data_IF_435719682592
#
_entry.id   IF_435719682592
#
_cell.length_a   1.000
_cell.length_b   1.000
_cell.length_c   1.000
_cell.angle_alpha   90.00
_cell.angle_beta   90.00
_cell.angle_gamma   90.00
#
_symmetry.space_group_name_H-M   'P 1'
#
loop_
_entity.id
_entity.type
_entity.pdbx_description
1 polymer ?
#
# COMPACT_ATOMS: atom_id res chain seq x y z
N UNK A 1 -58.25 -1.31 -7.06
CA UNK A 1 -57.98 -0.36 -6.40
C UNK A 1 -56.33 -0.21 -6.10
N UNK A 2 -55.53 0.04 -6.70
CA UNK A 2 -54.18 0.41 -6.21
C UNK A 2 -53.56 1.98 -6.47
N UNK A 3 -53.36 2.20 -5.13
CA UNK A 3 -52.46 3.11 -4.76
C UNK A 3 -51.30 3.53 -5.95
N UNK A 4 -50.49 4.31 -6.74
CA UNK A 4 -49.56 4.36 -6.85
C UNK A 4 -48.72 5.40 -6.04
N UNK A 5 -47.73 5.41 -5.24
CA UNK A 5 -47.04 6.01 -4.92
C UNK A 5 -46.15 6.48 -5.67
N UNK A 6 -46.31 8.33 -5.88
CA UNK A 6 -45.24 8.91 -6.72
C UNK A 6 -44.24 9.71 -5.76
N UNK A 7 -43.17 9.01 -5.70
CA UNK A 7 -41.62 9.85 -5.48
C UNK A 7 -40.79 11.00 -5.87
N UNK A 8 -41.57 11.95 -5.73
CA UNK A 8 -40.49 13.36 -5.79
C UNK A 8 -39.71 13.89 -5.60
N UNK A 9 -38.40 13.23 -6.26
CA UNK A 9 -36.61 13.86 -5.68
C UNK A 9 -36.98 15.31 -5.86
N UNK A 10 -37.07 16.07 -4.63
CA UNK A 10 -36.31 17.57 -5.06
C UNK A 10 -34.82 17.51 -4.73
N UNK A 11 -33.84 18.10 -5.73
CA UNK A 11 -32.70 17.83 -6.06
C UNK A 11 -32.73 19.70 -5.88
N UNK A 12 -32.25 19.91 -4.40
CA UNK A 12 -31.98 21.15 -4.02
C UNK A 12 -30.51 21.24 -4.36
N UNK A 13 -30.17 22.06 -4.88
CA UNK A 13 -28.84 22.59 -5.51
C UNK A 13 -28.96 23.63 -5.13
N UNK A 14 -28.03 24.14 -3.84
CA UNK A 14 -28.01 25.53 -3.02
C UNK A 14 -25.96 25.74 -3.86
N UNK A 15 -26.40 26.64 -5.13
CA UNK A 15 -25.35 27.86 -5.42
C UNK A 15 -25.35 29.29 -4.41
N UNK A 16 -23.88 28.92 -3.68
CA UNK A 16 -24.26 30.24 -3.15
C UNK A 16 -22.35 30.76 -3.60
N UNK A 17 -22.25 31.30 -4.61
CA UNK A 17 -22.01 32.27 -5.31
C UNK A 17 -20.36 32.28 -5.39
N UNK A 18 -19.65 31.40 -6.17
CA UNK A 18 -18.45 31.14 -7.04
C UNK A 18 -18.73 30.81 -8.50
N UNK A 19 -18.53 31.46 -9.40
CA UNK A 19 -18.85 31.24 -10.98
C UNK A 19 -18.60 29.82 -11.35
N UNK A 20 -20.05 29.47 -12.16
CA UNK A 20 -20.04 27.94 -12.76
C UNK A 20 -19.45 28.07 -13.89
N UNK A 21 -18.19 28.23 -13.76
CA UNK A 21 -17.71 27.87 -15.73
C UNK A 21 -18.38 27.19 -16.04
N UNK A 22 -18.75 27.00 -17.64
CA UNK A 22 -19.07 26.31 -18.34
C UNK A 22 -17.65 25.15 -19.05
N UNK A 23 -17.91 23.77 -18.47
CA UNK A 23 -16.56 23.12 -19.34
C UNK A 23 -17.01 22.71 -20.31
N UNK A 24 -16.56 23.55 -21.60
CA UNK A 24 -16.45 23.28 -22.73
C UNK A 24 -16.01 22.15 -23.25
N UNK A 25 -16.35 20.58 -23.51
CA UNK A 25 -15.87 19.22 -23.97
C UNK A 25 -15.22 19.37 -25.42
N UNK A 26 -13.76 19.29 -25.47
CA UNK A 26 -13.16 19.36 -26.53
C UNK A 26 -13.20 18.22 -27.30
N UNK A 27 -13.37 17.59 -28.48
CA UNK A 27 -13.58 16.75 -28.78
C UNK A 27 -12.32 15.88 -29.36
N UNK A 28 -11.82 14.55 -28.82
CA UNK A 28 -10.15 14.31 -28.80
C UNK A 28 -10.00 14.19 -30.47
N UNK A 29 -8.84 14.56 -30.84
CA UNK A 29 -8.26 14.25 -31.89
C UNK A 29 -7.62 12.66 -32.21
N UNK A 30 -7.72 12.00 -33.08
CA UNK A 30 -7.62 10.53 -33.63
C UNK A 30 -6.42 11.04 -34.08
N UNK A 31 -5.24 10.70 -33.33
CA UNK A 31 -3.90 10.67 -34.14
C UNK A 31 -3.56 9.50 -34.43
N UNK A 32 -3.29 8.73 -35.36
CA UNK A 32 -2.18 7.76 -36.47
C UNK A 32 -1.63 6.96 -35.34
N UNK A 33 -1.37 5.29 -35.95
CA UNK A 33 -0.78 4.34 -35.92
C UNK A 33 0.66 4.62 -36.68
N UNK A 34 1.96 4.05 -36.11
CA UNK A 34 3.07 3.22 -36.94
C UNK A 34 4.21 3.86 -36.86
N UNK A 35 4.92 3.24 -36.23
CA UNK A 35 6.55 3.20 -36.43
C UNK A 35 6.76 1.59 -35.40
N UNK A 36 6.76 0.74 -36.52
CA UNK A 36 7.59 -0.54 -36.28
C UNK A 36 9.54 -0.47 -36.39
N UNK A 37 10.29 -0.89 -35.49
CA UNK A 37 11.51 -0.89 -35.36
C UNK A 37 11.77 -2.23 -34.88
N UNK A 38 12.17 -2.71 -36.21
CA UNK A 38 12.87 -4.67 -36.75
C UNK A 38 14.32 -4.12 -36.53
N UNK A 39 15.03 -4.23 -35.56
CA UNK A 39 16.58 -4.36 -35.01
C UNK A 39 17.05 -5.55 -34.89
N UNK A 40 17.35 -6.76 -35.89
CA UNK A 40 18.03 -8.07 -35.25
C UNK A 40 19.17 -7.87 -34.37
N UNK A 41 20.17 -8.99 -34.28
CA UNK A 41 20.91 -8.84 -33.74
C UNK A 41 22.20 -9.04 -33.45
N UNK A 42 22.99 -9.44 -32.44
CA UNK A 42 23.17 -10.80 -32.29
C UNK A 42 23.44 -11.97 -31.16
N UNK A 43 23.37 -13.20 -31.57
CA UNK A 43 23.20 -14.59 -30.36
C UNK A 43 24.90 -14.41 -29.86
N UNK A 44 25.21 -13.49 -28.76
CA UNK A 44 26.89 -14.24 -28.33
C UNK A 44 26.51 -14.96 -27.17
N UNK A 45 26.86 -16.23 -27.58
CA UNK A 45 26.92 -17.70 -26.47
C UNK A 45 28.21 -17.22 -25.62
N UNK A 46 27.40 -17.02 -24.44
CA UNK A 46 29.05 -16.80 -23.35
C UNK A 46 28.55 -18.93 -22.51
N UNK A 47 28.76 -19.29 -22.89
CA UNK A 47 28.95 -20.74 -22.47
C UNK A 47 29.89 -20.37 -21.02
N UNK A 48 28.88 -19.93 -19.76
CA UNK A 48 29.19 -19.88 -18.51
C UNK A 48 29.31 -21.45 -17.83
N UNK A 49 30.65 -21.89 -17.35
CA UNK A 49 30.43 -23.56 -17.02
C UNK A 49 29.49 -23.54 -15.93
N UNK A 50 29.53 -24.96 -15.95
CA UNK A 50 29.11 -25.62 -14.76
C UNK A 50 30.05 -25.75 -13.80
N UNK A 51 29.63 -24.36 -13.02
CA UNK A 51 29.43 -24.65 -11.39
C UNK A 51 28.32 -24.79 -11.03
N UNK A 52 27.80 -26.05 -11.49
CA UNK A 52 26.34 -26.50 -10.16
C UNK A 52 27.02 -26.44 -9.13
N UNK A 53 26.20 -25.01 -8.53
CA UNK A 53 26.11 -24.70 -7.28
C UNK A 53 25.08 -25.60 -6.91
N UNK A 54 24.89 -26.37 -5.95
CA UNK A 54 24.47 -27.02 -5.80
C UNK A 54 22.94 -26.61 -5.78
N UNK A 55 21.85 -26.56 -6.44
CA UNK A 55 20.61 -26.34 -5.77
C UNK A 55 19.56 -27.58 -4.51
N UNK A 56 20.67 -27.49 -3.90
CA UNK A 56 20.02 -27.82 -2.39
C UNK A 56 20.79 -27.36 -1.53
N UNK A 57 20.14 -26.01 -1.34
CA UNK A 57 19.34 -26.21 0.58
C UNK A 57 18.71 -24.78 0.12
N UNK A 58 16.89 -25.09 0.11
CA UNK A 58 16.39 -25.79 0.58
C UNK A 58 16.49 -25.43 2.08
N UNK A 59 17.12 -24.83 2.36
CA UNK A 59 17.45 -23.82 3.27
C UNK A 59 15.79 -23.94 3.80
N UNK A 60 15.45 -24.86 3.73
CA UNK A 60 14.25 -24.43 5.32
C UNK A 60 14.40 -23.16 6.37
N UNK A 61 14.64 -22.00 5.84
CA UNK A 61 14.66 -21.01 6.13
C UNK A 61 12.92 -20.74 7.33
N UNK A 62 12.98 -21.07 8.84
CA UNK A 62 11.94 -21.90 9.40
C UNK A 62 10.83 -21.09 8.98
N UNK A 63 9.44 -21.94 8.19
CA UNK A 63 8.72 -21.35 7.53
C UNK A 63 7.94 -20.71 8.82
N UNK A 64 8.25 -19.16 8.23
CA UNK A 64 8.02 -18.39 9.34
C UNK A 64 6.80 -19.02 10.96
N UNK A 65 7.67 -18.49 11.84
CA UNK A 65 7.09 -18.86 13.07
C UNK A 65 5.76 -18.35 13.23
N UNK A 66 4.84 -19.35 13.02
CA UNK A 66 3.56 -19.63 13.16
C UNK A 66 2.96 -18.49 13.56
N UNK A 67 2.02 -17.31 13.46
CA UNK A 67 1.93 -16.86 14.24
C UNK A 67 3.02 -15.01 14.48
N UNK A 68 3.99 -14.95 13.22
CA UNK A 68 4.40 -13.92 12.92
C UNK A 68 3.70 -12.34 12.61
N UNK A 69 2.63 -12.93 12.00
CA UNK A 69 1.49 -12.15 11.40
C UNK A 69 2.28 -11.17 9.43
N UNK A 70 3.36 -11.56 9.43
CA UNK A 70 4.24 -10.71 7.97
C UNK A 70 4.15 -12.19 7.30
N UNK A 71 3.94 -12.19 6.11
CA UNK A 71 3.90 -13.00 5.00
C UNK A 71 5.21 -14.47 4.95
N UNK A 72 6.24 -13.77 5.56
CA UNK A 72 7.68 -13.86 5.16
C UNK A 72 8.46 -14.20 6.54
N UNK A 73 7.53 -14.16 7.69
CA UNK A 73 7.84 -15.41 9.09
C UNK A 73 8.46 -14.44 10.16
N UNK A 74 9.32 -12.83 9.47
CA UNK A 74 9.69 -12.15 9.82
C UNK A 74 9.03 -10.41 10.35
N UNK A 75 9.10 -10.06 11.63
CA UNK A 75 8.64 -9.05 11.90
C UNK A 75 9.77 -7.65 11.92
N UNK A 76 9.85 -7.12 11.28
CA UNK A 76 10.11 -5.94 10.91
C UNK A 76 10.59 -4.49 11.91
N UNK A 77 8.87 -4.04 11.72
CA UNK A 77 8.57 -2.41 12.79
C UNK A 77 8.52 -3.07 14.38
N UNK A 78 8.01 -4.29 14.33
CA UNK A 78 7.89 -4.28 15.91
C UNK A 78 8.64 -5.37 16.51
N UNK A 79 9.65 -5.99 17.15
CA UNK A 79 10.15 -6.45 18.16
C UNK A 79 9.08 -7.77 18.54
N UNK A 80 9.24 -9.24 17.86
CA UNK A 80 8.69 -10.42 18.11
C UNK A 80 7.80 -10.41 19.69
N UNK A 81 7.93 -9.08 20.59
CA UNK A 81 7.87 -9.54 21.66
C UNK A 81 6.08 -10.01 21.76
N UNK A 82 5.75 -10.70 23.35
CA UNK A 82 4.41 -11.05 23.40
C UNK A 82 3.53 -9.93 23.49
N UNK A 83 3.99 -8.77 23.53
CA UNK A 83 3.29 -7.27 24.29
C UNK A 83 2.42 -6.80 22.90
N UNK A 84 2.70 -6.98 21.69
CA UNK A 84 1.65 -6.68 20.14
C UNK A 84 1.96 -8.31 19.73
N UNK A 85 1.02 -9.22 20.25
CA UNK A 85 0.79 -10.43 19.26
C UNK A 85 -0.14 -10.76 18.14
N UNK A 86 -1.41 -9.27 18.37
CA UNK A 86 -2.19 -8.85 17.09
C UNK A 86 -2.10 -7.80 16.29
N UNK A 87 -0.70 -7.58 16.22
CA UNK A 87 -0.16 -6.62 15.75
C UNK A 87 1.06 -6.83 14.86
N UNK A 88 2.05 -6.86 13.87
CA UNK A 88 3.11 -6.52 13.01
C UNK A 88 3.15 -5.78 12.14
N UNK A 89 4.45 -5.24 12.05
CA UNK A 89 4.86 -4.44 11.09
C UNK A 89 5.82 -5.33 10.02
N UNK A 90 5.01 -5.16 8.68
CA UNK A 90 5.50 -6.07 7.66
C UNK A 90 6.51 -5.27 6.63
N UNK A 91 7.38 -5.21 6.67
CA UNK A 91 8.18 -4.78 5.43
C UNK A 91 8.05 -5.59 3.97
N UNK A 92 8.37 -4.59 3.14
CA UNK A 92 8.40 -4.97 1.65
C UNK A 92 7.75 -4.33 0.93
N UNK A 93 7.17 -5.30 -0.57
CA UNK A 93 7.46 -4.22 -1.70
C UNK A 93 5.85 -5.00 -2.12
N UNK A 94 4.85 -3.83 -2.59
CA UNK A 94 3.93 -4.27 -3.59
C UNK A 94 3.83 -3.47 -4.59
N UNK A 95 3.32 -3.60 -5.70
CA UNK A 95 2.76 -3.55 -6.81
C UNK A 95 1.18 -3.36 -7.49
N UNK A 96 0.09 -4.02 -6.69
CA UNK A 96 -1.09 -3.56 -6.88
C UNK A 96 -1.34 -2.64 -6.36
N UNK A 97 -2.45 -1.67 -6.76
CA UNK A 97 -1.82 -0.41 -6.26
C UNK A 97 -3.33 -0.25 -5.33
N UNK A 98 -3.37 0.38 -3.95
CA UNK A 98 -3.92 0.48 -2.95
C UNK A 98 -4.00 -0.35 -1.18
N UNK A 99 -4.39 0.23 -0.60
CA UNK A 99 -4.38 -0.87 1.09
C UNK A 99 -5.93 -1.43 0.79
N UNK A 100 -6.45 -1.16 0.53
CA UNK A 100 -7.61 -2.29 0.15
C UNK A 100 -7.60 -3.27 -0.86
N UNK A 101 -6.81 -3.65 -1.20
CA UNK A 101 -6.44 -4.59 -2.21
C UNK A 101 -6.80 -5.43 -1.73
N UNK A 102 -7.46 -6.79 -2.30
CA UNK A 102 -7.54 -8.14 -1.66
C UNK A 102 -5.65 -8.84 -2.06
N UNK A 103 -5.30 -9.68 -1.13
CA UNK A 103 -4.13 -10.56 -1.39
C UNK A 103 -4.08 -10.96 -2.71
N UNK A 104 -3.16 -10.88 -3.65
CA UNK A 104 -3.45 -11.19 -5.13
C UNK A 104 -1.94 -12.06 -5.44
N UNK A 105 -1.40 -12.44 -4.44
CA UNK A 105 0.06 -13.24 -4.64
C UNK A 105 0.41 -14.09 -3.83
N UNK A 106 -0.68 -14.32 -3.37
CA UNK A 106 -0.99 -16.07 -2.25
C UNK A 106 -0.12 -15.53 -0.79
N UNK A 107 0.06 -14.12 0.11
CA UNK A 107 0.87 -13.96 0.85
C UNK A 107 2.21 -14.36 0.49
N UNK A 108 3.10 -13.82 -0.53
CA UNK A 108 4.44 -14.01 -0.76
C UNK A 108 5.10 -12.93 -0.53
N UNK A 109 4.53 -12.02 -0.55
CA UNK A 109 5.28 -10.63 -0.26
C UNK A 109 6.66 -10.91 0.90
N UNK A 110 7.38 -9.57 1.00
CA UNK A 110 8.10 -9.35 1.89
C UNK A 110 9.07 -9.18 1.68
N UNK A 111 9.93 -8.84 2.43
CA UNK A 111 11.70 -8.31 2.26
C UNK A 111 12.47 -9.36 1.98
N UNK A 112 11.83 -10.86 2.56
CA UNK A 112 12.35 -12.04 2.83
C UNK A 112 11.35 -13.22 2.02
N UNK A 113 10.38 -12.68 2.32
CA UNK A 113 9.14 -13.78 1.01
C UNK A 113 9.70 -14.03 -0.48
N UNK A 114 9.21 -14.85 -1.01
CA UNK A 114 9.62 -15.44 -2.64
C UNK A 114 9.38 -14.37 -3.42
N UNK A 115 8.76 -13.17 -3.27
CA UNK A 115 7.97 -12.08 -3.96
C UNK A 115 8.63 -11.12 -3.64
N UNK A 116 10.00 -10.75 -3.41
CA UNK A 116 10.65 -9.59 -2.66
C UNK A 116 10.51 -8.54 -3.52
N UNK A 117 10.04 -8.24 -4.79
CA UNK A 117 10.14 -7.70 -5.49
C UNK A 117 8.62 -6.85 -5.93
N UNK A 118 7.66 -7.52 -5.28
CA UNK A 118 6.29 -7.03 -5.07
C UNK A 118 5.64 -7.20 -6.49
N UNK A 119 5.99 -7.84 -7.07
CA UNK A 119 5.58 -7.62 -8.90
C UNK A 119 3.96 -9.24 -8.73
N UNK A 120 3.16 -8.04 -8.82
CA UNK A 120 1.71 -8.64 -9.08
C UNK A 120 1.09 -8.83 -6.96
N UNK A 121 1.86 -8.65 -6.45
CA UNK A 121 1.41 -8.52 -5.15
C UNK A 121 0.26 -7.30 -4.62
N UNK A 122 -0.19 -7.47 -3.74
CA UNK A 122 -1.27 -6.50 -3.25
C UNK A 122 -0.45 -5.92 -1.43
N UNK A 123 -0.78 -5.32 -1.03
CA UNK A 123 -0.40 -4.52 0.16
C UNK A 123 -0.80 -5.55 1.40
N UNK A 124 -1.83 -6.26 1.47
CA UNK A 124 -2.08 -7.48 2.06
C UNK A 124 -1.66 -8.57 1.46
N UNK A 125 -0.73 -9.00 0.76
CA UNK A 125 0.11 -10.21 1.04
C UNK A 125 1.46 -10.09 1.35
N UNK A 126 1.58 -9.10 2.17
CA UNK A 126 3.13 -8.68 3.15
C UNK A 126 2.40 -9.38 4.15
N UNK A 127 0.65 -9.73 4.57
CA UNK A 127 0.33 -10.07 6.12
C UNK A 127 0.35 -11.56 5.61
N UNK A 128 0.38 -12.25 6.55
CA UNK A 128 0.41 -13.73 6.84
C UNK A 128 -1.10 -13.96 6.80
N UNK A 129 -1.63 -15.27 6.17
CA UNK A 129 -3.19 -15.75 6.34
C UNK A 129 -3.81 -15.73 7.62
N UNK A 130 -4.46 -15.24 7.92
CA UNK A 130 -5.62 -15.10 9.35
C UNK A 130 -4.72 -13.55 9.85
N UNK A 131 -4.30 -12.43 8.52
CA UNK A 131 -4.30 -11.35 8.95
C UNK A 131 -4.49 -10.23 8.00
N UNK A 132 -5.01 -8.64 8.22
CA UNK A 132 -5.29 -8.18 7.71
C UNK A 132 -4.36 -6.50 7.43
N UNK A 133 -4.33 -5.83 6.59
CA UNK A 133 -3.59 -4.57 6.61
C UNK A 133 -4.67 -4.18 7.44
N UNK A 134 -4.30 -3.30 8.80
CA UNK A 134 -4.48 -3.25 9.94
C UNK A 134 -5.69 -1.70 9.84
N UNK A 135 -7.07 -1.61 10.45
CA UNK A 135 -7.16 -0.49 10.74
C UNK A 135 -6.84 0.13 11.39
N UNK A 136 -7.32 1.51 11.62
CA UNK A 136 -6.47 2.47 12.56
C UNK A 136 -6.84 2.14 14.06
N UNK A 137 -8.31 1.57 14.04
CA UNK A 137 -8.59 1.34 15.45
C UNK A 137 -7.71 0.27 16.11
N UNK A 138 -7.07 -0.71 15.16
CA UNK A 138 -6.37 -2.07 15.60
C UNK A 138 -5.47 -1.75 16.10
N UNK A 139 -4.64 -0.32 15.79
CA UNK A 139 -3.02 -0.15 15.74
C UNK A 139 -3.33 0.50 17.05
N UNK A 140 -2.65 -0.43 18.16
CA UNK A 140 -2.52 -0.09 19.59
C UNK A 140 -1.56 1.11 20.39
N UNK A 141 -0.20 0.81 19.14
CA UNK A 141 0.63 1.42 19.47
C UNK A 141 1.65 1.41 18.08
N UNK A 142 2.82 2.49 17.43
CA UNK A 142 3.41 2.47 16.99
C UNK A 142 4.66 2.46 17.26
N UNK A 143 5.40 1.49 16.61
CA UNK A 143 6.35 0.84 17.09
C UNK A 143 7.49 1.94 17.17
N UNK A 144 8.53 1.28 18.57
CA UNK A 144 9.77 2.29 18.73
C UNK A 144 11.07 1.74 18.51
N UNK A 145 10.57 0.29 18.35
CA UNK A 145 12.37 -0.75 18.34
C UNK A 145 11.71 -1.77 16.94
N UNK A 146 12.63 -1.11 15.45
CA UNK A 146 12.49 -2.12 14.47
C UNK A 146 13.42 -1.34 13.24
N UNK A 147 12.97 -2.25 11.99
CA UNK A 147 13.73 -1.63 11.26
C UNK A 147 13.07 -0.45 11.06
N UNK A 148 13.98 0.75 10.48
CA UNK A 148 13.55 2.11 10.14
C UNK A 148 12.52 1.86 9.12
N UNK A 149 11.44 2.91 8.45
CA UNK A 149 10.45 2.61 7.93
C UNK A 149 9.06 3.59 8.21
N UNK A 150 8.34 3.91 7.09
CA UNK A 150 6.89 4.20 7.05
C UNK A 150 5.90 2.68 7.16
N UNK A 151 5.32 1.91 7.77
CA UNK A 151 4.14 0.86 7.87
C UNK A 151 3.09 1.55 7.64
N UNK A 152 2.21 1.68 6.85
CA UNK A 152 1.18 1.57 6.61
C UNK A 152 -0.35 1.30 7.07
N UNK A 153 -1.18 1.57 7.31
CA UNK A 153 -2.51 1.05 7.86
C UNK A 153 -3.42 1.47 6.64
N UNK A 154 -4.51 0.76 6.75
CA UNK A 154 -5.75 0.76 6.23
C UNK A 154 -6.37 2.90 6.60
N UNK A 155 -5.96 2.71 7.41
CA UNK A 155 -6.69 4.38 7.75
C UNK A 155 -7.03 5.39 6.84
N UNK A 156 -8.01 5.65 6.61
CA UNK A 156 -8.75 6.55 5.46
C UNK A 156 -8.55 8.37 6.19
N UNK A 157 -8.63 8.81 5.46
CA UNK A 157 -8.93 10.41 5.23
C UNK A 157 -9.29 11.34 4.12
N UNK A 158 -10.08 12.39 4.31
CA UNK A 158 -10.09 12.88 3.13
C UNK A 158 -9.33 14.55 3.04
N UNK A 159 -7.87 14.22 3.46
CA UNK A 159 -6.78 14.81 3.17
C UNK A 159 -6.77 16.08 4.72
N UNK A 160 -6.05 17.08 4.25
CA UNK A 160 -5.10 17.61 5.38
C UNK A 160 -4.62 17.02 6.41
N UNK A 161 -3.95 15.73 6.26
CA UNK A 161 -3.69 14.89 7.00
C UNK A 161 -4.48 14.40 8.41
N UNK A 162 -5.67 14.55 8.05
CA UNK A 162 -6.81 14.00 8.92
C UNK A 162 -7.21 12.75 8.55
N UNK A 163 -7.24 11.80 9.71
CA UNK A 163 -8.06 10.68 9.51
C UNK A 163 -9.68 10.71 9.78
N UNK A 164 -10.32 9.91 9.29
CA UNK A 164 -11.89 9.97 9.08
C UNK A 164 -12.24 8.79 8.96
N UNK A 165 -13.93 8.76 8.86
CA UNK A 165 -14.39 7.31 8.24
C UNK A 165 -14.44 7.30 6.89
N UNK A 166 -13.92 8.28 6.12
CA UNK A 166 -13.65 7.93 4.78
C UNK A 166 -13.11 8.86 4.25
N UNK A 167 -12.63 8.77 2.48
CA UNK A 167 -11.73 9.02 1.84
C UNK A 167 -10.45 8.14 1.54
N UNK A 168 -10.00 8.85 0.36
CA UNK A 168 -8.33 8.19 0.21
C UNK A 168 -7.57 9.17 -0.15
N UNK A 169 -7.80 10.49 0.66
CA UNK A 169 -6.44 11.42 0.25
C UNK A 169 -5.58 11.02 1.88
N UNK A 170 -4.54 11.31 1.60
CA UNK A 170 -2.94 10.89 2.35
C UNK A 170 -2.92 9.40 2.62
N UNK A 171 -1.72 8.90 3.06
CA UNK A 171 -1.36 7.19 3.87
C UNK A 171 -1.04 7.11 5.29
N UNK A 172 -1.88 6.99 6.24
CA UNK A 172 -1.30 7.17 7.49
C UNK A 172 -0.80 5.90 7.82
N UNK A 173 0.17 5.89 8.71
CA UNK A 173 0.49 4.67 9.62
C UNK A 173 1.89 4.93 11.12
N UNK A 174 2.75 3.95 10.78
CA UNK A 174 3.66 4.63 12.14
C UNK A 174 4.63 4.57 11.36
N UNK A 175 5.63 5.34 10.96
CA UNK A 175 6.99 5.79 10.94
C UNK A 175 8.34 5.07 12.56
N UNK A 176 8.94 4.54 12.13
CA UNK A 176 9.84 3.87 12.84
C UNK A 176 10.88 4.16 12.51
N UNK A 177 11.69 4.93 13.48
CA UNK A 177 13.58 5.45 13.21
C UNK A 177 13.12 6.66 12.44
N UNK A 178 12.70 6.73 11.74
CA UNK A 178 12.34 8.89 10.94
C UNK A 178 11.23 9.15 11.18
N UNK A 179 10.73 9.52 12.64
CA UNK A 179 9.87 10.24 12.95
C UNK A 179 10.03 11.99 12.87
N UNK A 180 10.98 12.46 12.54
CA UNK A 180 11.48 13.88 11.99
C UNK A 180 11.29 13.98 10.40
N UNK A 181 11.49 12.71 9.53
CA UNK A 181 11.04 12.70 8.31
C UNK A 181 9.57 12.73 7.66
N UNK A 182 8.89 12.02 8.76
CA UNK A 182 7.19 11.79 8.34
C UNK A 182 6.73 12.79 9.47
N UNK A 183 5.97 13.89 8.91
CA UNK A 183 4.82 14.58 9.72
C UNK A 183 3.87 13.67 10.66
N UNK A 184 3.38 14.26 11.64
CA UNK A 184 2.50 13.33 12.50
C UNK A 184 1.07 13.87 11.46
N UNK A 185 0.38 12.97 11.84
CA UNK A 185 -1.14 13.33 11.78
C UNK A 185 -1.74 14.49 11.85
N UNK A 186 -2.80 15.37 11.77
CA UNK A 186 -3.56 16.43 11.92
C UNK A 186 -4.29 16.30 13.66
N UNK A 187 -4.94 15.18 13.17
CA UNK A 187 -6.01 14.50 14.15
C UNK A 187 -6.98 13.41 13.46
N UNK A 188 -7.15 12.68 14.83
CA UNK A 188 -8.40 11.37 14.42
C UNK A 188 -7.50 10.12 14.26
N UNK A 189 -6.54 9.78 14.16
CA UNK A 189 -5.62 9.05 13.59
C UNK A 189 -5.17 7.49 14.86
N UNK A 190 -5.47 8.31 16.29
CA UNK A 190 -5.49 7.42 16.77
C UNK A 190 -3.92 7.53 17.49
N UNK A 191 -3.16 6.62 17.75
CA UNK A 191 -1.89 5.80 17.64
C UNK A 191 -0.78 5.89 16.94
N UNK A 192 -1.36 6.21 15.62
CA UNK A 192 -0.57 6.45 14.40
C UNK A 192 -0.16 8.01 14.16
N UNK A 193 1.56 8.08 13.82
CA UNK A 193 2.32 8.61 14.65
C UNK A 193 2.88 9.96 13.22
N UNK A 194 2.21 8.89 11.62
CA UNK A 194 2.77 9.92 10.67
C UNK A 194 1.83 9.65 9.46
N UNK A 195 2.01 10.31 8.63
CA UNK A 195 1.60 9.95 7.08
C UNK A 195 2.31 10.60 6.09
N UNK A 196 1.97 10.26 4.90
CA UNK A 196 2.74 10.32 3.50
C UNK A 196 1.45 11.07 2.56
N UNK A 197 1.85 11.64 1.61
CA UNK A 197 0.77 12.01 0.39
C UNK A 197 1.82 12.43 -1.03
N UNK A 198 1.09 12.78 -2.04
CA UNK A 198 1.55 13.35 -3.20
C UNK A 198 2.94 14.49 -2.75
N UNK A 199 4.48 14.46 -3.32
CA UNK A 199 5.20 15.30 -3.10
C UNK A 199 5.66 15.25 -1.63
N UNK A 200 5.38 14.39 -0.51
CA UNK A 200 5.84 14.13 0.49
C UNK A 200 6.35 12.88 1.14
N UNK A 201 5.90 11.83 0.19
CA UNK A 201 6.22 10.47 -0.20
C UNK A 201 7.99 10.68 -0.27
N UNK A 202 8.46 9.61 0.51
CA UNK A 202 9.59 9.09 0.37
C UNK A 202 9.73 8.35 -0.92
N UNK A 203 10.87 8.18 -1.38
CA UNK A 203 11.15 7.95 -2.65
C UNK A 203 10.94 6.15 -2.82
N UNK A 204 10.46 6.62 -3.93
CA UNK A 204 9.88 4.83 -4.34
C UNK A 204 8.49 4.41 -3.54
N UNK A 205 7.51 5.23 -2.68
CA UNK A 205 6.58 4.46 -2.46
C UNK A 205 5.93 5.65 -3.92
N UNK A 206 5.31 4.92 -4.72
CA UNK A 206 4.17 5.44 -6.09
C UNK A 206 2.75 6.20 -5.22
N UNK A 207 2.76 6.74 -5.07
CA UNK A 207 1.45 7.44 -4.78
C UNK A 207 0.45 7.35 -5.72
N UNK A 208 0.19 7.25 -7.11
CA UNK A 208 -0.28 7.65 -8.55
C UNK A 208 -0.14 8.80 -8.81
N UNK A 209 -1.41 9.32 -9.98
CA UNK A 209 -1.03 10.44 -10.09
C UNK A 209 -2.40 11.45 -9.45
N UNK A 210 -3.13 10.73 -8.69
CA UNK A 210 -4.44 11.82 -7.99
C UNK A 210 -3.77 11.95 -6.61
N UNK A 211 -4.39 13.04 -6.22
CA UNK A 211 -4.45 14.12 -5.11
C UNK A 211 -5.12 13.96 -3.92
N UNK A 212 -6.14 13.18 -4.19
CA UNK A 212 -7.34 13.13 -3.34
C UNK A 212 -7.41 11.30 -3.35
N UNK A 213 -6.82 10.88 -3.95
CA UNK A 213 -6.76 9.20 -3.90
C UNK A 213 -5.48 8.60 -3.46
N UNK A 214 -4.58 8.92 -3.31
CA UNK A 214 -2.86 8.19 -2.76
C UNK A 214 -3.35 6.96 -1.61
N UNK A 215 -3.91 7.02 -0.92
CA UNK A 215 -4.38 5.77 -0.85
C UNK A 215 -5.11 4.24 -1.32
N UNK A 216 -6.21 4.69 -2.46
CA UNK A 216 -6.61 4.22 -3.45
C UNK A 216 -5.23 3.79 -4.52
N UNK A 217 -4.48 4.87 -4.59
CA UNK A 217 -3.52 4.40 -5.71
C UNK A 217 -1.85 4.06 -5.23
N UNK A 218 -1.65 3.95 -3.70
CA UNK A 218 -0.55 3.60 -3.25
C UNK A 218 0.30 2.11 -3.55
N UNK A 219 1.28 2.64 -3.92
CA UNK A 219 2.65 0.86 -4.06
C UNK A 219 3.65 1.39 -3.33
N UNK A 220 4.18 0.58 -2.98
CA UNK A 220 5.85 0.73 -2.43
C UNK A 220 6.75 -0.36 -3.04
N UNK A 221 7.69 0.36 -3.70
CA UNK A 221 8.32 -0.13 -5.05
C UNK A 221 9.79 0.14 -4.45
N UNK A 222 10.23 0.31 -3.21
CA UNK A 222 11.79 0.17 -2.39
C UNK A 222 11.52 -0.45 -1.76
N UNK A 223 10.17 -1.17 -0.38
CA UNK A 223 10.23 -2.11 0.49
C UNK A 223 11.10 -1.08 2.01
N UNK A 224 10.82 -0.18 1.38
CA UNK A 224 11.55 1.22 2.68
C UNK A 224 10.49 0.90 3.61
N UNK A 225 10.15 0.74 4.81
CA UNK A 225 8.79 -0.09 5.61
C UNK A 225 7.95 -0.82 4.62
N UNK A 226 6.72 -0.87 5.23
CA UNK A 226 5.41 -1.45 4.43
C UNK A 226 4.49 -1.42 5.07
N UNK A 227 3.64 -2.27 5.40
CA UNK A 227 2.59 -2.29 6.33
C UNK A 227 2.60 -2.41 7.51
N UNK A 228 1.45 -2.29 8.06
CA UNK A 228 0.79 -2.55 9.57
C UNK A 228 -0.35 -4.08 9.25
N UNK A 229 0.18 -4.96 10.22
CA UNK A 229 -0.97 -6.49 9.64
C UNK A 229 -1.82 -6.63 11.59
N UNK A 230 -2.48 -6.90 11.34
CA UNK A 230 -3.63 -7.26 12.47
C UNK A 230 -4.10 -8.28 12.34
N UNK A 231 -4.06 -9.08 13.04
CA UNK A 231 -4.58 -10.69 13.31
C UNK A 231 -6.36 -10.25 13.35
N UNK A 232 -6.98 -10.60 12.30
CA UNK A 232 -8.34 -10.94 12.11
C UNK A 232 -9.24 -11.72 13.39
#
# INVERSE_FOLDING_TARGET
MGARVSMTFFASCICAGVACETFETTPASPGAPDAAVEGAAPADGGSFGDAAVDADDGGDFPVGVPGSGCADGTREAFAPDTSSPTLAGCAGRWSVAGLDAEASCNHKAGNDGSRKLGTGCAAADLCATGWQVCNPLEVSTCGSSGAMGFYASAARGAGNAVCGAGGDDDVFGCAVGLTSTFPPPSSGCGVLNAYISKGKAPLGWDMGTSETQERANVANRTGFGGVLCCKQ
#
